data_IF_856965153962
#
_entry.id   IF_856965153962
#
_cell.length_a   1.000
_cell.length_b   1.000
_cell.length_c   1.000
_cell.angle_alpha   90.00
_cell.angle_beta   90.00
_cell.angle_gamma   90.00
#
_symmetry.space_group_name_H-M   'P 1'
#
loop_
_entity.id
_entity.type
_entity.pdbx_description
1 polymer ?
#
# COMPACT_ATOMS: atom_id res chain seq x y z
N UNK A 1 11.14 7.34 -8.09
CA UNK A 1 11.76 6.28 -7.18
C UNK A 1 10.86 5.29 -7.34
N UNK A 2 11.85 3.79 -6.87
CA UNK A 2 11.15 2.47 -7.02
C UNK A 2 11.74 1.73 -9.13
N UNK A 3 11.81 2.98 -10.01
CA UNK A 3 12.13 2.31 -11.11
C UNK A 3 13.10 1.10 -11.40
N UNK A 4 13.02 -0.01 -11.62
CA UNK A 4 13.87 -1.13 -12.26
C UNK A 4 13.30 -1.98 -12.96
N UNK A 5 14.36 -2.19 -14.06
CA UNK A 5 14.40 -3.35 -15.18
C UNK A 5 13.89 -4.57 -14.70
N UNK A 6 13.90 -5.41 -15.13
CA UNK A 6 13.91 -6.72 -14.85
C UNK A 6 14.38 -8.10 -16.14
N UNK A 7 14.98 -8.72 -16.43
CA UNK A 7 14.74 -9.68 -17.83
C UNK A 7 13.97 -10.73 -17.16
N UNK A 8 12.97 -10.56 -16.51
CA UNK A 8 11.87 -11.19 -16.32
C UNK A 8 10.37 -10.25 -16.25
N UNK A 9 9.39 -10.34 -16.40
CA UNK A 9 8.08 -9.45 -16.21
C UNK A 9 7.19 -9.95 -15.35
N UNK A 10 6.66 -9.31 -14.02
CA UNK A 10 5.73 -9.60 -13.25
C UNK A 10 4.59 -8.85 -13.71
N UNK A 11 3.24 -9.39 -12.87
CA UNK A 11 2.03 -8.95 -13.11
C UNK A 11 1.62 -9.28 -11.83
N UNK A 12 0.63 -7.83 -11.48
CA UNK A 12 0.07 -8.20 -10.32
C UNK A 12 -1.56 -8.25 -10.37
N UNK A 13 -2.32 -8.38 -9.39
CA UNK A 13 -3.56 -9.11 -9.40
C UNK A 13 -4.18 -9.28 -7.76
N UNK A 14 -5.42 -9.18 -7.87
CA UNK A 14 -6.66 -9.15 -6.53
C UNK A 14 -5.61 -8.56 -5.61
N UNK A 15 -5.45 -7.29 -5.68
CA UNK A 15 -5.62 -6.27 -4.57
C UNK A 15 -6.50 -6.16 -3.42
N UNK A 16 -6.23 -6.61 -2.66
CA UNK A 16 -7.57 -6.64 -1.38
C UNK A 16 -7.20 -6.19 -0.44
N UNK A 17 -8.00 -5.12 0.56
CA UNK A 17 -8.05 -4.78 1.83
C UNK A 17 -9.21 -5.49 2.36
N UNK A 18 -8.62 -5.92 3.68
CA UNK A 18 -9.60 -6.88 4.22
C UNK A 18 -10.59 -5.69 5.17
N UNK A 19 -11.09 -5.04 5.65
CA UNK A 19 -11.77 -4.17 5.82
C UNK A 19 -11.37 -2.42 4.79
N UNK A 20 -12.84 -1.94 3.75
CA UNK A 20 -12.41 -0.76 3.58
C UNK A 20 -12.97 0.41 4.03
N UNK A 21 -13.28 -0.26 5.49
CA UNK A 21 -13.85 1.08 6.36
C UNK A 21 -13.59 0.95 8.01
N UNK A 22 -12.45 1.50 8.02
CA UNK A 22 -11.43 1.53 8.91
C UNK A 22 -11.61 2.17 10.09
N UNK A 23 -12.03 1.65 11.55
CA UNK A 23 -11.93 2.19 12.84
C UNK A 23 -10.55 2.96 13.17
N UNK A 24 -10.30 4.11 13.58
CA UNK A 24 -9.70 4.26 14.43
C UNK A 24 -8.34 3.32 15.23
N UNK A 25 -7.38 3.72 15.20
CA UNK A 25 -6.44 2.34 15.72
C UNK A 25 -6.63 1.10 15.17
N UNK A 26 -7.58 0.77 14.43
CA UNK A 26 -7.11 -0.52 13.79
C UNK A 26 -6.40 -1.05 12.84
N UNK A 27 -5.59 -2.34 12.64
CA UNK A 27 -4.69 -2.23 11.37
C UNK A 27 -5.57 -2.44 10.01
N UNK A 28 -4.85 -2.20 8.93
CA UNK A 28 -5.27 -2.13 7.72
C UNK A 28 -4.26 -3.05 7.17
N UNK A 29 -5.11 -4.25 6.72
CA UNK A 29 -4.12 -5.50 6.22
C UNK A 29 -4.65 -5.49 4.66
N UNK A 30 -3.79 -5.41 3.65
CA UNK A 30 -3.23 -5.21 2.24
C UNK A 30 -2.87 -6.69 2.29
N UNK A 31 -3.53 -7.13 0.63
CA UNK A 31 -2.25 -8.20 0.19
C UNK A 31 -2.63 -7.89 -1.41
N UNK A 32 -1.74 -8.75 -2.18
CA UNK A 32 -1.85 -8.17 -3.41
C UNK A 32 -1.23 -9.53 -4.11
N UNK A 33 -1.73 -10.32 -5.20
CA UNK A 33 -1.50 -11.38 -5.64
C UNK A 33 0.30 -11.24 -6.87
N UNK A 34 1.41 -11.50 -6.73
CA UNK A 34 2.12 -11.04 -7.78
C UNK A 34 2.96 -12.66 -8.54
N UNK A 35 3.04 -12.36 -9.83
CA UNK A 35 3.18 -13.36 -10.66
C UNK A 35 4.49 -12.89 -11.45
N UNK A 36 5.68 -14.31 -11.57
CA UNK A 36 5.96 -13.91 -12.57
C UNK A 36 5.75 -14.54 -13.81
N UNK A 37 5.42 -13.59 -15.29
CA UNK A 37 5.30 -13.97 -15.94
C UNK A 37 6.32 -14.06 -17.46
N UNK A 38 7.46 -14.10 -17.29
CA UNK A 38 8.77 -14.35 -17.96
C UNK A 38 9.28 -15.71 -18.01
N UNK A 39 10.20 -15.88 -18.68
CA UNK A 39 10.68 -17.27 -18.91
C UNK A 39 11.92 -17.47 -17.81
N UNK A 40 12.30 -16.43 -17.52
CA UNK A 40 13.23 -16.73 -16.21
C UNK A 40 13.19 -16.76 -14.80
N UNK A 41 13.82 -17.16 -13.57
CA UNK A 41 13.77 -16.34 -12.57
C UNK A 41 13.79 -15.52 -12.21
N UNK A 42 13.40 -14.32 -11.04
CA UNK A 42 13.42 -12.94 -10.73
C UNK A 42 13.21 -12.76 -9.18
N UNK A 43 13.57 -11.46 -8.75
CA UNK A 43 13.14 -10.82 -7.72
C UNK A 43 12.66 -9.63 -8.06
N UNK A 44 11.48 -9.51 -7.68
CA UNK A 44 11.03 -8.66 -7.34
C UNK A 44 10.33 -7.67 -6.38
N UNK A 45 10.66 -6.62 -6.31
CA UNK A 45 10.74 -5.77 -5.08
C UNK A 45 9.04 -4.88 -5.14
N UNK A 46 7.99 -5.67 -4.23
CA UNK A 46 6.84 -5.38 -4.01
C UNK A 46 6.87 -3.94 -3.34
N UNK A 47 6.19 -2.56 -3.76
CA UNK A 47 6.14 -1.79 -2.73
C UNK A 47 5.09 -1.34 -2.85
N UNK A 48 4.66 -1.00 -1.44
CA UNK A 48 2.88 -0.20 -1.11
C UNK A 48 3.28 1.30 -0.70
N UNK A 49 2.28 1.94 -1.56
CA UNK A 49 2.31 3.38 -1.66
C UNK A 49 1.11 3.28 -0.84
N UNK A 50 1.01 4.83 -0.35
CA UNK A 50 -0.15 5.17 0.44
C UNK A 50 0.07 6.62 0.00
N UNK A 51 -1.76 7.32 -0.56
CA UNK A 51 -1.86 8.45 -0.40
C UNK A 51 -3.04 8.99 0.19
N UNK A 52 -2.71 9.84 0.93
CA UNK A 52 -4.16 10.78 1.86
C UNK A 52 -4.69 11.62 1.06
N UNK A 53 -6.23 11.57 0.61
CA UNK A 53 -6.50 12.15 -0.49
C UNK A 53 -7.02 14.07 -0.58
N UNK A 54 -7.44 13.87 0.83
CA UNK A 54 -8.11 14.95 1.40
C UNK A 54 -7.91 14.95 3.15
N UNK A 55 -6.33 15.86 3.67
CA UNK A 55 -6.59 16.63 4.99
C UNK A 55 -6.21 18.22 4.75
N UNK A 56 -6.05 18.55 5.85
CA UNK A 56 -5.79 19.69 6.21
C UNK A 56 -5.07 20.72 5.67
N UNK A 57 -3.60 20.22 5.41
CA UNK A 57 -2.59 20.52 5.07
C UNK A 57 -2.22 19.83 3.65
N UNK A 58 -2.30 19.94 2.79
CA UNK A 58 -1.76 19.51 1.16
C UNK A 58 -1.17 18.33 1.24
N UNK A 59 -1.06 17.19 1.03
CA UNK A 59 -0.84 16.10 1.22
C UNK A 59 0.34 15.62 0.01
N UNK A 60 1.22 15.02 0.20
CA UNK A 60 2.32 14.45 -1.11
C UNK A 60 1.11 13.30 -2.04
N UNK A 61 1.68 13.64 -3.15
CA UNK A 61 0.94 12.48 -4.38
C UNK A 61 0.81 11.27 -3.74
N UNK A 62 2.04 10.61 -3.27
CA UNK A 62 2.15 8.82 -3.09
C UNK A 62 3.49 9.24 -1.75
N UNK A 63 3.05 8.22 -1.19
CA UNK A 63 4.11 7.92 0.11
C UNK A 63 4.09 6.61 0.56
N UNK A 64 5.80 6.09 0.23
CA UNK A 64 5.97 4.56 0.07
C UNK A 64 6.13 3.91 1.63
N UNK A 65 5.35 3.04 2.15
CA UNK A 65 5.06 2.80 3.58
C UNK A 65 6.06 1.43 3.68
N UNK A 66 5.77 0.47 2.82
CA UNK A 66 6.32 -1.17 3.16
C UNK A 66 6.37 -1.17 1.75
N UNK A 67 7.94 -2.39 1.72
CA UNK A 67 7.66 -3.07 0.59
C UNK A 67 8.49 -4.73 0.99
N UNK A 68 8.37 -5.29 0.35
CA UNK A 68 8.63 -6.86 0.50
C UNK A 68 9.66 -7.60 -0.77
N UNK A 69 10.42 -7.86 -0.83
CA UNK A 69 11.18 -8.53 -2.07
C UNK A 69 11.16 -9.61 -1.99
N UNK A 70 10.69 -10.31 -2.54
CA UNK A 70 10.28 -11.61 -3.08
C UNK A 70 10.63 -12.19 -4.85
N UNK A 71 11.16 -13.52 -4.73
CA UNK A 71 11.76 -14.23 -5.39
C UNK A 71 10.51 -15.61 -5.87
N UNK A 72 10.45 -15.18 -7.30
CA UNK A 72 9.69 -16.36 -7.83
C UNK A 72 10.14 -17.00 -9.16
N UNK A 73 9.93 -18.02 -9.29
CA UNK A 73 10.50 -18.90 -10.49
C UNK A 73 9.40 -18.76 -11.50
N UNK A 74 9.70 -18.93 -13.14
CA UNK A 74 8.66 -18.69 -14.09
C UNK A 74 7.58 -19.24 -13.87
N UNK A 75 6.48 -18.67 -14.21
CA UNK A 75 4.53 -18.71 -14.13
C UNK A 75 4.82 -19.18 -12.50
N UNK A 76 5.30 -18.93 -11.27
CA UNK A 76 4.64 -18.77 -10.39
C UNK A 76 3.94 -18.00 -9.33
N UNK A 77 3.09 -18.37 -8.92
CA UNK A 77 2.35 -16.86 -8.21
C UNK A 77 2.51 -16.82 -6.52
N UNK A 78 2.63 -15.40 -5.94
CA UNK A 78 2.54 -15.77 -4.59
C UNK A 78 2.03 -14.60 -4.20
N UNK A 79 1.12 -14.44 -3.17
CA UNK A 79 0.69 -13.70 -2.60
C UNK A 79 1.51 -12.89 -1.24
N UNK A 80 1.31 -11.32 -1.56
CA UNK A 80 2.34 -10.72 -0.73
C UNK A 80 1.22 -10.02 -0.15
N UNK A 81 1.42 -10.34 1.59
CA UNK A 81 0.59 -9.20 2.08
C UNK A 81 1.54 -8.49 3.40
N UNK A 82 0.78 -7.11 3.80
CA UNK A 82 1.09 -5.92 4.50
C UNK A 82 0.30 -5.76 5.66
N UNK A 83 0.52 -5.32 6.33
CA UNK A 83 -0.22 -4.58 7.68
C UNK A 83 0.44 -2.91 7.61
N UNK A 84 -0.28 -1.87 7.89
CA UNK A 84 -0.61 -0.56 8.18
C UNK A 84 -1.04 -0.57 9.27
N UNK A 85 -0.36 0.53 10.32
CA UNK A 85 -1.11 0.73 11.62
C UNK A 85 -1.64 2.51 11.45
N UNK A 86 -1.69 3.03 12.55
CA UNK A 86 -2.53 4.60 12.59
C UNK A 86 -1.17 5.17 12.39
N UNK A 87 -0.14 4.67 12.95
CA UNK A 87 1.53 5.89 12.20
C UNK A 87 1.83 5.77 11.52
N UNK A 88 1.18 5.16 10.12
CA UNK A 88 1.73 5.16 8.58
C UNK A 88 1.05 6.05 8.35
N UNK A 89 -0.59 6.52 9.03
CA UNK A 89 -1.43 7.49 8.32
C UNK A 89 -0.99 8.78 8.73
N UNK A 90 -0.48 8.85 9.94
CA UNK A 90 -0.24 10.39 10.75
C UNK A 90 0.77 11.24 9.78
N UNK A 91 0.59 12.30 10.24
CA UNK A 91 1.43 13.56 9.75
C UNK A 91 1.01 14.38 10.92
N UNK A 92 2.11 15.63 10.64
CA UNK A 92 2.33 16.76 11.52
C UNK A 92 1.36 17.79 11.07
N UNK A 93 0.57 18.45 11.93
CA UNK A 93 -0.57 19.49 11.14
C UNK A 93 0.40 20.92 11.45
N UNK A 94 0.07 22.01 11.21
CA UNK A 94 0.82 23.43 11.01
C UNK A 94 0.79 23.55 13.05
N UNK A 95 0.30 23.27 14.12
CA UNK A 95 0.49 23.37 15.14
C UNK A 95 1.62 21.91 15.42
N UNK A 96 2.56 21.34 14.82
CA UNK A 96 3.14 20.59 14.57
C UNK A 96 3.16 19.35 15.67
N UNK A 97 1.91 18.91 16.04
CA UNK A 97 1.10 17.85 16.52
C UNK A 97 1.43 16.71 15.78
N UNK A 98 1.27 15.58 15.91
CA UNK A 98 1.08 14.34 15.11
C UNK A 98 -0.40 13.90 15.14
N UNK A 99 -1.28 14.04 13.68
CA UNK A 99 -2.16 13.66 13.75
C UNK A 99 -2.35 12.74 13.10
N UNK A 100 -3.82 12.00 13.06
CA UNK A 100 -4.11 11.25 12.05
C UNK A 100 -5.71 12.16 11.16
N UNK A 101 -6.37 12.48 10.23
CA UNK A 101 -7.50 12.76 9.96
C UNK A 101 -8.19 12.02 9.22
N UNK A 102 -9.49 11.62 9.95
CA UNK A 102 -10.60 10.58 9.00
C UNK A 102 -10.63 11.03 7.85
N UNK A 103 -10.69 9.81 6.71
CA UNK A 103 -10.66 10.56 5.35
C UNK A 103 -10.57 9.50 4.24
N UNK A 104 -10.14 9.20 3.31
CA UNK A 104 -10.25 8.11 1.84
C UNK A 104 -9.03 8.51 2.01
N UNK A 105 -8.30 7.16 2.12
CA UNK A 105 -7.24 6.14 1.71
C UNK A 105 -7.27 5.86 0.68
N UNK A 106 -5.59 5.99 -0.47
CA UNK A 106 -5.36 4.92 -1.90
C UNK A 106 -4.04 4.29 -1.20
N UNK A 107 -4.78 3.23 -1.93
CA UNK A 107 -3.07 2.24 -1.54
C UNK A 107 -2.90 1.88 -2.99
N UNK A 108 -1.83 1.97 -3.48
CA UNK A 108 -1.41 1.53 -4.71
C UNK A 108 0.50 0.76 -4.73
N UNK A 109 0.13 -0.76 -5.49
CA UNK A 109 0.99 -1.77 -5.28
C UNK A 109 0.71 -1.59 -6.64
N UNK A 110 2.23 -1.62 -7.41
CA UNK A 110 2.51 -1.95 -8.79
C UNK A 110 1.63 -1.19 -9.85
N UNK A 111 0.33 -2.03 -10.65
CA UNK A 111 -0.21 -1.11 -11.52
C UNK A 111 -1.93 -1.11 -10.80
N UNK A 112 -2.06 -1.69 -9.15
CA UNK A 112 -3.01 -2.00 -9.10
C UNK A 112 -3.44 -1.20 -7.96
N UNK A 113 -4.63 -0.56 -7.34
CA UNK A 113 -4.84 0.59 -6.40
C UNK A 113 -6.06 0.48 -6.10
N UNK A 114 -6.60 0.34 -4.83
CA UNK A 114 -7.46 0.27 -3.84
C UNK A 114 -7.76 1.47 -2.69
N UNK A 115 -8.92 1.99 -2.28
CA UNK A 115 -9.48 2.68 -1.54
C UNK A 115 -9.62 2.21 -0.41
N UNK A 116 -9.50 2.89 0.84
CA UNK A 116 -9.97 2.74 2.29
C UNK A 116 -10.66 3.67 2.88
N UNK A 117 -11.54 4.21 3.59
CA UNK A 117 -12.06 4.99 4.41
C UNK A 117 -11.31 4.70 6.05
N UNK A 118 -11.00 5.90 6.60
CA UNK A 118 -10.43 5.90 7.73
C UNK A 118 -12.09 6.74 8.28
N UNK A 119 -12.83 6.11 9.70
CA UNK A 119 -13.52 6.59 10.09
C UNK A 119 -12.85 7.02 11.39
N UNK A 120 -13.60 8.17 11.99
CA UNK A 120 -13.46 8.46 13.57
C UNK A 120 -14.32 7.89 14.59
N UNK A 121 -13.70 7.44 15.14
CA UNK A 121 -14.50 6.29 16.43
C UNK A 121 -15.18 7.32 17.15
N UNK A 122 -16.63 7.34 17.07
CA UNK A 122 -17.28 8.17 17.71
C UNK A 122 -17.13 7.48 19.70
N UNK A 123 -17.09 8.49 20.43
CA UNK A 123 -17.18 8.35 21.82
C UNK A 123 -19.02 8.04 22.03
#
# INVERSE_FOLDING_TARGET
>A
FGHGLSYTTFAYSDLAIANPKVEDGQPINVSVTVKNTGAIAGKESVELYLSDLVRSISPPVKQLKRFSKIELQPGESKTVSFTLNEADLAFHDRQNRRVVEPGDFRITIGDQSAIFTLQQTSE
#
